data_IF_946644734407
#
_entry.id   IF_946644734407
#
_cell.length_a   1.000
_cell.length_b   1.000
_cell.length_c   1.000
_cell.angle_alpha   90.00
_cell.angle_beta   90.00
_cell.angle_gamma   90.00
#
_symmetry.space_group_name_H-M   'P 1'
#
loop_
_entity.id
_entity.type
_entity.pdbx_description
1 polymer ?
#
# COMPACT_ATOMS: atom_id res chain seq x y z
N UNK A 1 -7.57 -21.22 -4.09
CA UNK A 1 -6.67 -19.78 -3.61
C UNK A 1 -7.56 -18.58 -3.24
N UNK A 2 -9.12 -18.73 -3.93
CA UNK A 2 -9.88 -17.67 -3.50
C UNK A 2 -11.39 -18.00 -2.96
N UNK A 3 -11.76 -17.41 -1.75
CA UNK A 3 -12.60 -17.70 -1.15
C UNK A 3 -14.16 -17.03 -1.59
N UNK A 4 -14.77 -17.54 -1.79
CA UNK A 4 -16.38 -16.60 -1.78
C UNK A 4 -17.12 -16.38 -0.25
N UNK A 5 -16.83 -15.68 -0.61
CA UNK A 5 -18.12 -14.59 0.89
C UNK A 5 -19.39 -14.59 0.95
N UNK A 6 -19.80 -13.99 1.66
CA UNK A 6 -21.42 -13.30 1.65
C UNK A 6 -21.73 -11.86 0.36
N UNK A 7 -22.26 -12.16 -0.20
CA UNK A 7 -22.90 -10.77 -1.49
C UNK A 7 -21.95 -10.24 -2.34
N UNK A 8 -21.20 -10.90 -3.01
CA UNK A 8 -20.26 -11.84 -4.00
C UNK A 8 -18.68 -10.61 -3.21
N UNK A 9 -18.56 -10.72 -1.92
CA UNK A 9 -17.51 -11.07 -1.67
C UNK A 9 -16.64 -11.79 -1.98
N UNK A 10 -15.18 -11.20 -2.55
CA UNK A 10 -14.07 -12.41 -2.70
C UNK A 10 -12.76 -11.87 -2.20
N UNK A 11 -12.28 -13.38 -1.22
CA UNK A 11 -10.81 -13.05 -0.40
C UNK A 11 -10.08 -14.01 -0.96
N UNK A 12 -8.72 -13.37 -0.86
CA UNK A 12 -7.43 -14.29 -1.52
C UNK A 12 -7.48 -15.06 0.06
N UNK A 13 -7.61 -16.71 0.30
CA UNK A 13 -6.60 -17.42 1.10
C UNK A 13 -6.13 -17.86 1.38
N UNK A 14 -4.99 -17.73 -0.22
CA UNK A 14 -3.76 -19.03 -0.76
C UNK A 14 -3.15 -18.27 -1.80
N UNK A 15 -1.94 -19.28 -2.67
CA UNK A 15 -1.41 -18.67 -3.17
C UNK A 15 0.28 -18.36 -2.73
N UNK A 16 1.07 -17.74 -3.55
CA UNK A 16 3.07 -18.07 -2.95
C UNK A 16 2.94 -17.70 -1.14
N UNK A 17 1.95 -16.54 -0.95
CA UNK A 17 1.81 -15.85 -0.05
C UNK A 17 1.32 -16.83 1.31
N UNK A 18 0.89 -17.61 0.88
CA UNK A 18 0.07 -18.64 1.87
C UNK A 18 -0.73 -17.76 3.12
N UNK A 19 -1.71 -17.18 2.72
CA UNK A 19 -2.39 -15.91 3.28
C UNK A 19 -3.06 -16.78 4.30
N UNK A 20 -4.13 -17.92 4.59
CA UNK A 20 -4.94 -18.63 5.59
C UNK A 20 -3.73 -18.80 6.41
N UNK A 21 -2.57 -19.33 6.13
CA UNK A 21 -1.69 -20.21 7.08
C UNK A 21 -0.76 -18.95 7.69
N UNK A 22 -1.01 -17.56 7.72
CA UNK A 22 -0.47 -16.33 8.21
C UNK A 22 -1.48 -15.58 9.62
N UNK A 23 -2.69 -16.18 9.68
CA UNK A 23 -3.93 -16.01 10.55
C UNK A 23 -4.21 -17.66 11.91
N UNK A 24 -3.19 -18.01 11.53
CA UNK A 24 -2.25 -19.19 12.94
C UNK A 24 -1.59 -18.60 13.81
N UNK A 25 -1.85 -19.22 15.13
CA UNK A 25 -0.78 -19.03 16.49
C UNK A 25 0.21 -20.07 16.32
N UNK A 26 1.51 -19.88 15.74
CA UNK A 26 2.37 -20.84 15.75
C UNK A 26 3.85 -20.36 16.06
N UNK A 27 5.14 -21.25 16.09
CA UNK A 27 6.24 -20.66 16.61
C UNK A 27 6.47 -19.62 15.58
N UNK A 28 6.58 -20.14 13.99
CA UNK A 28 6.87 -19.19 12.86
C UNK A 28 5.88 -17.57 12.14
N UNK A 29 4.68 -18.10 12.87
CA UNK A 29 3.87 -16.61 13.07
C UNK A 29 4.90 -15.55 14.11
N UNK A 30 5.13 -15.99 15.35
CA UNK A 30 6.04 -15.48 16.90
C UNK A 30 7.07 -14.84 16.40
N UNK A 31 7.90 -16.02 15.63
CA UNK A 31 9.45 -15.84 14.83
C UNK A 31 8.86 -14.00 13.56
N UNK A 32 8.16 -14.42 12.87
CA UNK A 32 7.59 -13.29 11.76
C UNK A 32 7.43 -11.90 12.24
N UNK A 33 6.21 -11.97 13.21
CA UNK A 33 6.24 -11.04 14.14
C UNK A 33 7.20 -10.18 15.07
N UNK A 34 8.32 -11.39 15.22
CA UNK A 34 9.32 -10.44 15.74
C UNK A 34 10.60 -10.21 15.55
N UNK A 35 10.51 -10.81 13.90
CA UNK A 35 11.38 -10.18 12.78
C UNK A 35 10.90 -8.86 12.46
N UNK A 36 9.74 -8.44 11.94
CA UNK A 36 8.89 -7.32 12.06
C UNK A 36 8.89 -6.22 13.09
N UNK A 37 9.42 -6.76 14.46
CA UNK A 37 8.92 -5.65 15.26
C UNK A 37 10.81 -5.46 15.14
N UNK A 38 11.69 -6.02 14.98
CA UNK A 38 12.99 -5.78 15.74
C UNK A 38 13.69 -4.36 13.53
N UNK A 39 13.04 -5.08 13.12
CA UNK A 39 12.84 -4.39 11.50
C UNK A 39 12.87 -2.56 11.83
N UNK A 40 11.30 -3.04 12.08
CA UNK A 40 10.91 -1.24 11.89
C UNK A 40 11.79 -0.80 13.59
N UNK A 41 11.96 -1.49 14.64
CA UNK A 41 12.67 -1.05 15.31
C UNK A 41 14.02 0.05 15.09
N UNK A 42 14.50 -1.15 14.38
CA UNK A 42 16.26 -0.52 13.45
C UNK A 42 16.29 0.57 12.75
N UNK A 43 14.39 0.77 11.84
CA UNK A 43 14.07 1.91 10.69
C UNK A 43 14.06 2.76 11.60
N UNK A 44 12.90 3.22 12.51
CA UNK A 44 12.83 4.18 13.42
C UNK A 44 14.17 4.97 14.04
N UNK A 45 15.08 3.98 14.56
CA UNK A 45 16.10 4.24 14.92
C UNK A 45 16.68 5.15 14.31
N UNK A 46 17.28 4.98 12.83
CA UNK A 46 17.98 5.44 12.25
C UNK A 46 17.04 6.42 11.28
N UNK A 47 15.86 6.73 11.31
CA UNK A 47 15.66 8.12 10.26
C UNK A 47 15.53 8.83 11.53
N UNK A 48 15.26 8.52 13.02
CA UNK A 48 15.41 9.81 14.04
C UNK A 48 17.00 10.14 13.88
N UNK A 49 17.94 9.25 13.83
CA UNK A 49 19.78 9.71 14.16
C UNK A 49 19.66 11.30 12.62
N UNK A 50 18.88 10.50 11.40
CA UNK A 50 18.90 11.16 10.02
C UNK A 50 18.16 12.55 10.30
N UNK A 51 17.19 12.51 11.22
CA UNK A 51 16.51 14.01 11.43
C UNK A 51 15.26 13.76 10.47
N UNK A 52 14.92 12.35 10.09
CA UNK A 52 13.65 12.28 9.29
C UNK A 52 12.76 11.49 9.87
N UNK A 53 11.70 12.21 9.82
CA UNK A 53 9.95 11.49 9.97
C UNK A 53 10.01 9.68 9.17
N UNK A 54 9.89 8.66 10.03
CA UNK A 54 9.75 7.27 9.42
C UNK A 54 7.88 7.26 9.50
N UNK A 55 7.21 6.82 8.99
CA UNK A 55 5.94 6.04 9.22
C UNK A 55 6.02 4.57 7.85
N UNK A 56 5.20 3.60 8.54
CA UNK A 56 5.09 2.11 8.28
C UNK A 56 3.42 2.10 8.30
N UNK A 57 2.77 1.24 7.45
CA UNK A 57 1.61 1.26 7.07
C UNK A 57 2.03 -0.42 6.47
N UNK A 58 0.91 -1.35 6.68
CA UNK A 58 0.63 -2.40 6.92
C UNK A 58 -0.83 -2.25 6.46
N UNK A 59 -0.88 -2.53 5.35
CA UNK A 59 -2.69 -2.44 4.68
C UNK A 59 -2.74 -3.62 4.68
N UNK A 60 -4.82 -3.58 5.25
CA UNK A 60 -4.50 -5.16 6.48
C UNK A 60 -5.36 -5.62 5.07
N UNK A 61 -5.50 -7.03 4.72
CA UNK A 61 -6.43 -7.88 4.08
C UNK A 61 -7.43 -7.69 4.33
N UNK A 62 -8.35 -8.01 3.52
CA UNK A 62 -9.91 -8.03 3.24
C UNK A 62 -10.32 -8.90 4.94
N UNK A 63 -9.63 -10.46 4.17
CA UNK A 63 -9.66 -11.12 5.76
C UNK A 63 -9.65 -10.44 7.23
N UNK A 64 -8.49 -9.58 7.54
CA UNK A 64 -8.78 -8.63 8.84
C UNK A 64 -10.00 -7.86 8.94
N UNK A 65 -10.46 -7.07 7.83
CA UNK A 65 -11.23 -5.90 8.20
C UNK A 65 -12.57 -6.59 8.09
N UNK A 66 -12.71 -7.18 7.15
CA UNK A 66 -14.15 -7.76 6.44
C UNK A 66 -14.81 -9.32 7.33
N UNK A 67 -14.10 -9.43 7.85
CA UNK A 67 -14.06 -11.70 9.14
C UNK A 67 -15.71 -11.67 9.03
N UNK A 68 -16.50 -10.72 8.89
CA UNK A 68 -18.08 -10.28 8.94
C UNK A 68 -18.66 -11.38 7.75
N UNK A 69 -17.87 -11.05 6.92
CA UNK A 69 -19.22 -11.00 5.37
C UNK A 69 -18.04 -12.14 4.91
N UNK A 70 -17.10 -13.03 5.60
CA UNK A 70 -17.10 -14.43 5.61
C UNK A 70 -18.39 -15.68 5.33
N UNK A 71 -18.18 -17.09 4.60
CA UNK A 71 -19.21 -17.58 4.60
C UNK A 71 -18.23 -18.99 4.72
N UNK A 72 -18.68 -19.76 6.17
CA UNK A 72 -18.28 -20.95 6.38
C UNK A 72 -16.62 -21.29 6.13
N UNK A 73 -16.03 -19.87 6.47
CA UNK A 73 -14.35 -19.63 6.58
C UNK A 73 -14.11 -19.52 7.93
N UNK A 74 -13.62 -20.28 8.86
CA UNK A 74 -12.88 -20.10 10.00
C UNK A 74 -11.82 -19.91 10.26
N UNK A 75 -11.72 -18.25 10.51
CA UNK A 75 -10.69 -17.65 10.55
C UNK A 75 -10.06 -16.84 12.32
N UNK A 76 -9.31 -16.69 12.59
CA UNK A 76 -8.83 -15.32 13.79
C UNK A 76 -8.52 -14.46 13.34
N UNK A 77 -9.09 -13.63 13.60
CA UNK A 77 -8.55 -12.46 12.96
C UNK A 77 -7.67 -11.31 13.80
N UNK A 78 -8.02 -11.79 15.10
CA UNK A 78 -6.79 -11.97 16.31
C UNK A 78 -5.41 -12.28 16.06
N UNK A 79 -5.25 -13.64 15.22
CA UNK A 79 -4.08 -13.50 14.50
C UNK A 79 -3.48 -13.16 13.13
N UNK A 80 -4.14 -12.28 13.09
CA UNK A 80 -3.55 -11.70 11.79
C UNK A 80 -1.92 -10.92 11.88
N UNK A 81 -1.47 -10.72 10.96
CA UNK A 81 0.09 -10.69 10.87
C UNK A 81 0.26 -8.78 10.92
N UNK A 82 -0.73 -7.75 10.68
CA UNK A 82 -0.88 -6.43 10.83
C UNK A 82 -1.04 -6.51 12.88
N UNK A 83 -2.29 -7.12 12.84
CA UNK A 83 -2.88 -7.22 14.36
C UNK A 83 -1.63 -7.46 15.45
N UNK A 84 -0.93 -8.64 15.30
CA UNK A 84 0.07 -8.97 16.04
C UNK A 84 1.50 -8.15 15.66
N UNK A 85 1.67 -7.71 14.65
CA UNK A 85 2.57 -6.55 14.76
C UNK A 85 2.48 -5.25 15.38
N UNK A 86 1.29 -4.70 15.14
CA UNK A 86 0.02 -3.52 16.49
C UNK A 86 0.83 -3.80 17.92
N UNK A 87 0.13 -5.11 18.14
CA UNK A 87 0.44 -5.58 19.53
C UNK A 87 1.60 -5.79 20.18
N UNK A 88 2.70 -6.17 18.98
CA UNK A 88 4.06 -6.43 19.68
C UNK A 88 5.07 -4.99 19.46
N UNK A 89 4.14 -3.77 18.77
CA UNK A 89 5.17 -2.81 19.20
C UNK A 89 4.36 -1.82 19.83
N UNK A 90 3.29 -1.67 20.74
CA UNK A 90 2.73 -1.00 21.53
C UNK A 90 3.48 -0.43 22.60
N UNK A 91 4.19 -1.17 23.45
CA UNK A 91 4.73 -0.99 24.32
C UNK A 91 6.89 -0.20 24.49
N UNK A 92 6.82 -0.45 22.57
CA UNK A 92 7.89 0.20 22.08
C UNK A 92 8.25 1.37 22.01
N UNK A 93 9.47 1.73 21.73
CA UNK A 93 9.71 3.40 21.02
C UNK A 93 9.29 3.54 19.71
N UNK A 94 8.97 2.46 19.39
CA UNK A 94 9.16 2.12 17.61
C UNK A 94 7.32 2.19 17.38
N UNK A 95 6.72 2.16 18.40
CA UNK A 95 5.07 2.16 18.07
C UNK A 95 4.74 3.41 17.37
N UNK A 96 5.27 4.45 17.45
CA UNK A 96 4.88 5.85 16.85
C UNK A 96 5.30 5.64 15.17
N UNK A 97 5.85 5.00 14.93
CA UNK A 97 6.40 4.60 13.34
C UNK A 97 5.23 3.84 13.03
N UNK A 98 4.46 3.06 13.22
CA UNK A 98 3.34 1.68 13.14
C UNK A 98 1.84 3.30 12.87
N UNK A 99 1.62 3.21 11.41
CA UNK A 99 0.00 4.19 11.67
C UNK A 99 -0.79 2.69 11.32
N UNK A 100 -1.56 2.55 12.50
CA UNK A 100 -2.73 1.64 12.61
C UNK A 100 -3.94 1.53 11.62
N UNK A 101 -3.85 0.88 10.88
CA UNK A 101 -5.27 0.63 9.72
C UNK A 101 -6.12 -0.12 9.85
N UNK A 102 -6.11 -0.92 11.00
CA UNK A 102 -6.55 -2.05 11.61
C UNK A 102 -8.11 -1.70 12.48
N UNK A 103 -8.00 -0.74 13.22
CA UNK A 103 -8.64 -0.24 13.65
C UNK A 103 -9.56 0.90 13.47
N UNK A 104 -8.89 1.75 12.31
CA UNK A 104 -10.11 2.82 11.50
C UNK A 104 -10.59 2.18 10.17
N UNK A 105 -10.13 1.28 9.83
CA UNK A 105 -11.09 0.57 8.68
C UNK A 105 -11.60 -0.34 9.32
N UNK A 106 -11.49 -1.12 10.20
CA UNK A 106 -12.58 -2.18 10.91
C UNK A 106 -14.23 -1.33 11.26
N UNK A 107 -13.67 -0.40 12.19
CA UNK A 107 -14.47 1.07 12.24
C UNK A 107 -15.34 1.80 11.27
N UNK A 108 -14.79 1.88 10.10
CA UNK A 108 -15.74 2.44 8.80
C UNK A 108 -16.55 1.05 8.10
N UNK A 109 -15.81 -0.08 8.52
CA UNK A 109 -16.45 -1.04 7.48
C UNK A 109 -18.02 -1.15 7.34
N UNK A 110 -18.78 -0.73 7.80
CA UNK A 110 -20.15 -0.84 7.97
C UNK A 110 -20.83 0.27 7.16
N UNK A 111 -19.89 1.35 6.75
CA UNK A 111 -20.22 2.99 6.58
C UNK A 111 -19.89 3.12 5.05
N UNK A 112 -18.64 2.22 4.68
CA UNK A 112 -18.65 2.46 2.99
C UNK A 112 -18.14 1.32 2.83
N UNK A 113 -17.36 0.97 0.95
CA UNK A 113 -17.09 -0.12 0.42
C UNK A 113 -15.73 0.19 0.89
N UNK A 114 -14.62 -0.18 1.66
CA UNK A 114 -13.86 -0.33 2.24
C UNK A 114 -12.73 -1.07 1.17
N UNK A 115 -13.01 -1.79 0.24
CA UNK A 115 -12.56 -2.89 -0.55
C UNK A 115 -13.37 -3.29 -1.51
N UNK A 116 -12.77 -3.28 -2.82
CA UNK A 116 -13.62 -4.30 -4.15
C UNK A 116 -13.62 -5.41 -3.27
N UNK A 117 -15.00 -5.54 -4.07
CA UNK A 117 -15.81 -7.02 -3.79
C UNK A 117 -14.61 -8.16 -4.86
N UNK A 118 -14.28 -7.68 -5.67
CA UNK A 118 -13.56 -8.95 -6.82
C UNK A 118 -12.13 -8.65 -6.86
N UNK A 119 -12.05 -7.44 -6.35
CA UNK A 119 -10.42 -7.84 -6.10
C UNK A 119 -9.67 -7.69 -4.59
N UNK A 120 -8.56 -8.10 -4.33
CA UNK A 120 -7.55 -7.84 -3.44
C UNK A 120 -7.71 -6.69 -2.23
N UNK A 121 -7.26 -5.62 -3.56
CA UNK A 121 -7.09 -4.14 -2.93
C UNK A 121 -8.23 -3.38 -2.28
N UNK A 122 -7.90 -2.37 -1.65
CA UNK A 122 -8.72 -1.02 -1.30
C UNK A 122 -9.87 -0.37 -2.26
N UNK A 123 -10.49 -0.27 -1.72
CA UNK A 123 -11.27 0.91 -2.61
C UNK A 123 -10.76 2.19 -2.37
N UNK A 124 -11.65 3.81 -3.14
CA UNK A 124 -10.97 4.66 -2.92
C UNK A 124 -11.23 4.91 -1.35
N UNK A 125 -12.49 4.40 -0.99
CA UNK A 125 -12.69 4.74 0.44
C UNK A 125 -11.96 4.20 1.62
N UNK A 126 -11.50 2.88 1.32
CA UNK A 126 -10.72 2.87 2.64
C UNK A 126 -9.11 2.68 2.38
N UNK A 127 -8.95 3.19 0.80
CA UNK A 127 -7.24 3.80 0.64
C UNK A 127 -7.52 5.54 1.33
N UNK A 128 -8.40 6.16 1.23
CA UNK A 128 -8.74 7.35 1.78
C UNK A 128 -8.58 7.33 3.58
N UNK A 129 -9.25 6.54 3.86
CA UNK A 129 -8.99 6.23 5.59
C UNK A 129 -7.68 5.70 6.23
N UNK A 130 -7.00 5.07 5.28
CA UNK A 130 -5.26 4.78 5.35
C UNK A 130 -4.91 6.13 5.05
N UNK A 131 -5.12 7.09 4.09
CA UNK A 131 -4.63 8.32 3.94
C UNK A 131 -4.47 9.38 5.19
N UNK A 132 -6.20 9.41 5.53
CA UNK A 132 -6.19 10.64 6.44
C UNK A 132 -5.78 10.07 7.63
N UNK A 133 -5.40 8.80 8.19
CA UNK A 133 -4.88 8.35 9.52
C UNK A 133 -3.38 8.40 8.97
N UNK A 134 -2.61 8.76 8.06
CA UNK A 134 -1.47 8.91 7.69
C UNK A 134 -1.08 10.34 7.65
N UNK A 135 -1.86 11.20 6.96
CA UNK A 135 -2.03 12.77 7.27
C UNK A 135 -1.88 12.91 8.85
N UNK A 136 -3.11 12.64 9.54
CA UNK A 136 -3.02 13.25 11.47
C UNK A 136 -1.27 12.51 11.64
N UNK A 137 -0.94 11.26 11.26
CA UNK A 137 0.38 10.73 12.29
C UNK A 137 1.38 11.57 11.56
N UNK A 138 1.20 12.36 10.31
CA UNK A 138 2.44 13.54 9.95
C UNK A 138 2.02 15.16 10.51
N UNK A 139 0.85 15.31 11.53
CA UNK A 139 0.27 16.53 11.76
C UNK A 139 -0.41 17.33 10.24
N UNK A 140 -0.62 16.72 9.50
CA UNK A 140 -1.50 17.55 8.43
C UNK A 140 -2.87 16.95 8.30
N UNK A 141 -3.81 18.15 7.96
CA UNK A 141 -5.04 17.79 7.70
C UNK A 141 -4.95 17.31 6.49
N UNK A 142 -6.02 16.17 6.39
CA UNK A 142 -6.25 15.36 5.22
C UNK A 142 -7.05 16.22 4.47
N UNK A 143 -7.15 16.27 2.73
CA UNK A 143 -8.11 17.04 2.23
C UNK A 143 -8.78 16.45 2.16
N UNK A 144 -10.02 16.68 2.54
CA UNK A 144 -11.61 16.25 2.87
C UNK A 144 -12.28 16.19 1.41
N UNK A 145 -12.00 16.72 0.32
CA UNK A 145 -12.34 17.36 -0.72
C UNK A 145 -11.95 16.29 -1.53
N UNK A 146 -10.99 15.39 -1.88
CA UNK A 146 -9.79 14.78 -2.26
C UNK A 146 -11.10 12.93 -2.35
N UNK A 147 -11.96 13.09 -1.23
CA UNK A 147 -12.82 12.36 -0.87
C UNK A 147 -14.53 12.21 -1.76
N UNK A 148 -14.78 13.58 -1.26
CA UNK A 148 -16.51 13.52 -1.54
C UNK A 148 -16.35 14.59 -2.73
N UNK A 149 -15.33 15.94 -3.33
CA UNK A 149 -15.57 16.68 -4.08
C UNK A 149 -14.85 16.27 -6.01
N UNK A 150 -14.28 14.93 -5.86
CA UNK A 150 -14.06 14.50 -7.02
C UNK A 150 -15.44 14.15 -7.94
N UNK A 151 -15.12 14.44 -8.99
CA UNK A 151 -16.12 14.01 -10.18
C UNK A 151 -15.52 12.49 -10.31
N UNK A 152 -16.74 11.59 -10.44
CA UNK A 152 -17.04 10.34 -10.29
C UNK A 152 -18.04 9.87 -10.95
N UNK A 153 -17.30 8.64 -11.98
CA UNK A 153 -17.97 7.47 -13.41
C UNK A 153 -18.24 6.36 -12.17
N UNK A 154 -18.66 5.66 -12.98
CA UNK A 154 -18.93 4.03 -12.69
C UNK A 154 -19.04 3.18 -13.62
N UNK A 155 -18.06 2.13 -13.68
CA UNK A 155 -17.10 1.21 -14.56
C UNK A 155 -17.66 0.00 -14.06
N UNK A 156 -17.72 -0.96 -15.08
CA UNK A 156 -17.78 -2.50 -14.81
C UNK A 156 -16.03 -2.93 -14.87
N UNK A 157 -16.09 -3.64 -13.29
CA UNK A 157 -14.19 -3.79 -13.72
C UNK A 157 -14.76 -5.69 -12.80
N UNK A 158 -13.87 -6.27 -13.68
CA UNK A 158 -13.36 -7.78 -12.78
C UNK A 158 -11.68 -7.57 -12.09
N UNK A 159 -11.66 -7.51 -10.97
CA UNK A 159 -11.00 -7.63 -10.33
C UNK A 159 -9.86 -8.79 -10.32
N UNK A 160 -9.00 -8.89 -9.86
CA UNK A 160 -7.73 -9.99 -9.44
C UNK A 160 -8.53 -11.17 -9.16
N UNK A 161 -9.11 -11.07 -8.45
CA UNK A 161 -9.83 -12.36 -7.83
C UNK A 161 -10.84 -12.75 -8.18
N UNK A 162 -11.87 -11.96 -9.41
CA UNK A 162 -12.76 -12.39 -10.38
C UNK A 162 -12.18 -13.13 -11.52
N UNK A 163 -11.25 -12.46 -11.78
CA UNK A 163 -10.68 -13.10 -13.08
C UNK A 163 -10.16 -14.51 -12.89
N UNK A 164 -9.81 -14.90 -11.28
CA UNK A 164 -9.63 -16.83 -11.21
C UNK A 164 -10.67 -17.11 -11.20
N UNK A 165 -11.81 -17.16 -11.19
CA UNK A 165 -12.85 -18.43 -11.41
C UNK A 165 -13.45 -17.92 -12.55
N UNK A 166 -14.71 -18.91 -13.11
CA UNK A 166 -14.84 -19.21 -13.93
C UNK A 166 -16.63 -19.58 -13.57
N UNK A 167 -17.82 -18.91 -13.87
CA UNK A 167 -17.18 -17.54 -14.83
C UNK A 167 -16.77 -16.51 -14.12
N UNK A 168 -16.37 -15.65 -15.15
CA UNK A 168 -15.45 -14.54 -14.17
C UNK A 168 -16.63 -13.56 -13.63
N UNK A 169 -15.89 -12.69 -11.99
CA UNK A 169 -17.50 -12.41 -11.78
C UNK A 169 -16.40 -10.96 -11.76
N UNK A 170 -17.60 -9.77 -11.67
CA UNK A 170 -17.58 -8.38 -12.15
C UNK A 170 -18.38 -7.69 -11.07
N UNK A 171 -17.92 -6.29 -11.47
CA UNK A 171 -18.56 -5.75 -9.75
C UNK A 171 -18.51 -4.52 -10.30
N UNK A 172 -19.13 -3.26 -9.91
CA UNK A 172 -19.39 -2.04 -10.65
C UNK A 172 -18.68 -0.95 -9.69
N UNK A 173 -17.76 -0.35 -10.25
CA UNK A 173 -16.13 0.53 -9.50
C UNK A 173 -16.99 1.76 -9.38
N UNK A 174 -17.03 2.73 -8.82
CA UNK A 174 -16.79 4.52 -8.82
C UNK A 174 -15.62 4.38 -8.84
N UNK A 175 -14.99 5.30 -9.82
CA UNK A 175 -13.91 5.48 -9.89
C UNK A 175 -13.71 6.90 -10.07
N UNK A 176 -12.84 7.63 -9.00
CA UNK A 176 -12.89 9.13 -8.81
C UNK A 176 -11.97 9.86 -9.30
N UNK A 177 -12.00 11.06 -10.11
CA UNK A 177 -10.89 11.96 -10.79
C UNK A 177 -10.57 12.80 -9.57
N UNK A 178 -9.31 11.88 -8.98
CA UNK A 178 -8.68 12.33 -7.60
C UNK A 178 -7.48 13.39 -8.09
N UNK A 179 -6.85 13.23 -9.19
CA UNK A 179 -5.85 13.96 -10.08
C UNK A 179 -6.11 15.69 -10.22
N UNK A 180 -5.78 16.46 -9.89
CA UNK A 180 -6.49 18.08 -10.04
C UNK A 180 -4.66 18.80 -10.18
N UNK A 181 -4.10 18.90 -9.05
CA UNK A 181 -2.97 19.88 -8.93
C UNK A 181 -1.67 18.91 -8.99
N UNK A 182 -1.37 17.63 -8.23
CA UNK A 182 -0.42 17.68 -8.75
C UNK A 182 -0.39 17.01 -9.71
N UNK A 183 1.42 16.76 -10.65
CA UNK A 183 1.96 16.74 -11.82
C UNK A 183 2.81 15.45 -11.82
N UNK A 184 3.04 14.97 -12.70
CA UNK A 184 3.85 13.67 -13.00
C UNK A 184 5.09 14.48 -13.50
N UNK A 185 6.00 14.59 -12.75
CA UNK A 185 7.56 15.58 -12.97
C UNK A 185 8.60 14.96 -13.36
N UNK A 186 8.62 13.09 -12.72
CA UNK A 186 9.45 12.22 -13.78
C UNK A 186 9.51 10.99 -13.09
N UNK A 187 9.68 9.99 -14.35
CA UNK A 187 9.88 8.60 -13.77
C UNK A 187 11.27 7.93 -13.90
N UNK A 188 11.37 6.53 -13.26
CA UNK A 188 12.91 6.62 -13.89
C UNK A 188 12.64 5.85 -15.39
N UNK A 189 14.10 5.16 -16.10
CA UNK A 189 14.30 5.00 -17.17
C UNK A 189 13.41 3.40 -18.01
N UNK A 190 13.23 2.62 -16.59
CA UNK A 190 12.60 1.73 -16.34
C UNK A 190 10.60 1.64 -16.84
N UNK A 191 10.16 2.35 -16.42
CA UNK A 191 9.06 2.66 -16.98
C UNK A 191 8.35 3.59 -18.13
N UNK A 192 9.48 4.42 -18.67
CA UNK A 192 9.47 4.90 -19.79
C UNK A 192 9.74 4.08 -20.84
N UNK A 193 10.58 2.84 -20.27
CA UNK A 193 10.57 2.13 -21.55
C UNK A 193 9.32 0.96 -21.46
N UNK A 194 8.58 0.48 -20.48
CA UNK A 194 7.67 0.02 -20.53
C UNK A 194 6.39 0.62 -21.43
N UNK A 195 6.42 2.19 -20.90
CA UNK A 195 5.30 2.69 -21.42
C UNK A 195 5.36 2.65 -23.07
N UNK A 196 6.94 3.11 -23.47
CA UNK A 196 6.73 3.38 -24.94
C UNK A 196 6.44 2.21 -25.82
N UNK A 197 6.66 0.89 -24.92
CA UNK A 197 6.60 -0.62 -25.32
C UNK A 197 5.17 -1.24 -25.32
N UNK A 198 4.02 0.23 -24.95
CA UNK A 198 2.64 -0.21 -24.37
C UNK A 198 2.79 -1.19 -23.55
N UNK A 199 3.67 -1.52 -22.70
CA UNK A 199 3.57 -2.91 -21.67
C UNK A 199 3.37 -1.83 -20.20
N UNK A 200 3.45 -0.71 -20.48
CA UNK A 200 3.09 0.09 -18.51
C UNK A 200 2.35 -0.72 -17.87
N UNK A 201 1.75 -1.60 -17.97
CA UNK A 201 0.86 -2.20 -16.61
C UNK A 201 1.54 -3.31 -16.25
N UNK A 202 2.39 -3.74 -16.92
CA UNK A 202 3.20 -4.95 -16.76
C UNK A 202 4.20 -4.80 -15.69
N UNK A 203 4.62 -3.43 -15.08
CA UNK A 203 5.47 -3.01 -14.61
C UNK A 203 5.19 -2.45 -13.34
N UNK A 204 6.22 -3.95 -12.48
CA UNK A 204 5.75 -3.41 -10.76
C UNK A 204 6.99 -3.20 -10.17
N UNK A 205 7.29 -4.23 -9.98
CA UNK A 205 9.13 -3.72 -9.26
C UNK A 205 9.95 -2.87 -10.11
N UNK A 206 10.39 -2.04 -9.62
CA UNK A 206 11.63 -1.43 -9.60
C UNK A 206 11.38 -0.04 -10.54
N UNK A 207 9.74 -0.23 -10.69
CA UNK A 207 9.18 1.33 -10.76
C UNK A 207 9.42 2.32 -10.15
N UNK A 208 10.02 3.69 -10.28
CA UNK A 208 9.59 4.93 -9.40
C UNK A 208 9.27 6.51 -9.97
N UNK A 209 8.73 6.90 -9.71
CA UNK A 209 7.84 8.24 -10.35
C UNK A 209 7.91 9.15 -8.69
N UNK A 210 8.19 10.28 -9.67
CA UNK A 210 7.73 11.89 -8.59
C UNK A 210 7.14 12.61 -9.32
N UNK A 211 5.74 13.02 -7.89
CA UNK A 211 4.82 13.96 -8.04
C UNK A 211 5.84 15.36 -7.56
N UNK A 212 5.09 16.32 -8.35
CA UNK A 212 5.09 17.82 -7.79
C UNK A 212 4.06 18.37 -7.63
N UNK A 213 3.45 19.33 -6.68
CA UNK A 213 2.48 19.86 -6.58
C UNK A 213 2.70 21.55 -5.97
N UNK A 214 2.72 22.08 -7.65
CA UNK A 214 2.52 23.73 -7.33
C UNK A 214 1.76 24.40 -6.46
N UNK A 215 0.58 23.77 -6.06
CA UNK A 215 -0.48 24.78 -5.11
C UNK A 215 0.07 25.57 -4.15
N UNK A 216 -0.44 26.89 -4.10
CA UNK A 216 0.33 27.75 -2.91
C UNK A 216 -0.34 27.26 -1.16
N UNK A 217 -0.94 26.07 -1.25
CA UNK A 217 -1.05 25.38 -0.04
C UNK A 217 -0.73 24.02 -0.08
N UNK A 218 -0.05 23.68 -0.80
CA UNK A 218 0.32 22.08 -0.80
C UNK A 218 1.65 22.03 0.91
N UNK A 219 1.16 21.02 1.34
CA UNK A 219 2.18 20.48 2.80
C UNK A 219 3.62 20.90 1.95
N UNK A 220 4.38 21.48 2.29
CA UNK A 220 5.66 22.20 1.68
C UNK A 220 7.13 20.72 1.91
N UNK A 221 6.12 19.26 2.51
CA UNK A 221 7.45 18.46 3.04
C UNK A 221 7.17 17.77 1.77
N UNK A 222 8.37 16.69 1.53
CA UNK A 222 9.08 16.10 0.19
C UNK A 222 8.75 14.33 1.05
N UNK A 223 8.17 14.18 0.47
CA UNK A 223 7.58 11.97 0.83
C UNK A 223 8.62 11.35 -0.05
N UNK A 224 9.25 10.43 0.43
CA UNK A 224 9.51 9.22 -0.53
C UNK A 224 9.04 7.47 0.38
N UNK A 225 7.83 7.54 -0.41
CA UNK A 225 7.37 5.91 -0.17
C UNK A 225 7.83 5.14 -0.66
N UNK A 226 8.07 4.14 0.19
CA UNK A 226 8.57 2.66 -0.62
C UNK A 226 7.13 1.41 -0.18
N UNK A 227 6.49 1.56 -1.47
CA UNK A 227 5.05 0.73 -1.09
C UNK A 227 5.01 -0.43 -1.86
N UNK A 228 4.42 -0.65 -2.55
CA UNK A 228 3.33 -2.29 -3.34
C UNK A 228 2.43 -1.62 -4.08
N UNK A 229 1.42 -2.27 -4.61
CA UNK A 229 0.19 -1.99 -5.73
C UNK A 229 -0.92 -1.40 -4.45
N UNK A 230 -1.33 -1.24 -3.73
CA UNK A 230 -1.53 -0.67 -2.83
C UNK A 230 -1.21 0.81 -2.83
N UNK A 231 -0.31 1.04 -2.79
CA UNK A 231 0.12 2.59 -2.96
C UNK A 231 0.93 3.04 -4.05
N UNK A 232 0.36 2.45 -5.73
CA UNK A 232 0.64 2.50 -6.57
C UNK A 232 0.17 3.99 -7.06
N UNK A 233 1.33 4.31 -7.89
CA UNK A 233 1.51 5.84 -8.53
C UNK A 233 0.40 6.16 -9.87
N UNK A 234 0.29 5.04 -10.32
CA UNK A 234 -0.36 5.74 -11.70
C UNK A 234 -2.06 5.56 -11.20
N UNK A 235 -2.71 6.71 -11.78
CA UNK A 235 -4.09 7.51 -11.93
C UNK A 235 -4.86 6.07 -12.76
N UNK A 236 -4.48 5.70 -13.65
CA UNK A 236 -4.98 4.59 -14.65
C UNK A 236 -5.39 3.75 -13.80
N UNK A 237 -4.73 3.31 -12.99
CA UNK A 237 -4.66 1.78 -12.00
C UNK A 237 -5.85 2.19 -11.10
N UNK A 238 -6.83 1.68 -11.18
CA UNK A 238 -8.13 1.88 -10.51
C UNK A 238 -8.42 1.45 -8.67
N UNK A 239 -7.30 0.77 -8.14
CA UNK A 239 -7.02 0.72 -6.63
C UNK A 239 -5.77 1.23 -6.53
N UNK A 240 -4.85 1.74 -7.12
CA UNK A 240 -3.81 2.34 -6.62
C UNK A 240 -3.68 4.09 -6.26
N UNK A 241 -4.06 4.40 -5.35
CA UNK A 241 -4.72 6.10 -4.94
C UNK A 241 -4.03 6.41 -3.84
N UNK A 242 -3.48 5.85 -2.96
CA UNK A 242 -2.52 6.23 -1.84
C UNK A 242 -1.38 7.08 -2.57
N UNK A 243 -0.38 7.02 -3.25
CA UNK A 243 0.31 7.95 -4.12
C UNK A 243 -0.04 9.19 -4.43
N UNK A 244 -1.24 8.61 -4.69
CA UNK A 244 -1.89 10.08 -5.44
C UNK A 244 -2.85 11.09 -4.45
N UNK A 245 -3.39 10.95 -3.13
CA UNK A 245 -3.74 10.94 -2.24
C UNK A 245 -2.80 12.48 -1.89
N UNK A 246 -1.60 11.54 -1.43
CA UNK A 246 -0.04 11.85 -1.01
C UNK A 246 0.49 12.89 -1.85
N UNK A 247 0.04 13.00 -3.53
CA UNK A 247 0.72 13.88 -4.09
C UNK A 247 -0.04 15.44 -4.29
N UNK A 248 -1.54 14.73 -4.22
CA UNK A 248 -2.44 16.09 -3.97
C UNK A 248 -2.61 17.45 -2.60
N UNK A 249 -1.55 16.27 -2.08
CA UNK A 249 -1.35 16.87 -0.56
C UNK A 249 0.13 18.01 -0.47
N UNK A 250 0.89 16.83 -0.60
CA UNK A 250 2.31 17.64 -0.73
C UNK A 250 3.06 17.97 -1.69
N UNK A 251 4.10 19.14 -1.36
CA UNK A 251 4.55 19.60 -2.59
C UNK A 251 5.61 18.55 -3.35
N UNK A 252 5.85 17.67 -2.84
CA UNK A 252 6.56 16.69 -3.47
C UNK A 252 7.13 15.06 -2.96
N UNK A 253 5.98 13.95 -4.02
CA UNK A 253 5.97 12.53 -3.44
C UNK A 253 7.11 11.72 -4.13
N UNK A 254 7.87 11.02 -3.62
CA UNK A 254 8.53 10.05 -4.19
C UNK A 254 8.30 8.71 -4.25
N UNK A 255 7.27 8.02 -5.42
CA UNK A 255 7.12 6.80 -5.16
C UNK A 255 8.40 5.74 -5.50
N UNK A 256 8.39 4.62 -4.81
CA UNK A 256 9.10 3.49 -5.20
C UNK A 256 8.54 1.96 -5.01
N UNK A 257 8.37 1.42 -5.87
CA UNK A 257 7.82 -0.07 -5.85
C UNK A 257 9.08 -1.02 -5.20
N UNK A 258 8.88 -1.05 -4.00
CA UNK A 258 9.70 -2.04 -3.25
C UNK A 258 9.48 -2.20 -1.75
N UNK A 259 9.28 -3.21 -1.35
CA UNK A 259 9.48 -3.44 0.11
C UNK A 259 10.48 -3.18 1.08
N UNK A 260 11.88 -2.86 0.72
CA UNK A 260 12.64 -2.55 0.76
C UNK A 260 12.87 -1.29 0.94
N UNK A 261 13.64 -0.71 1.80
CA UNK A 261 13.92 1.10 1.83
C UNK A 261 15.50 0.82 0.95
N UNK A 262 15.70 1.92 -0.39
CA UNK A 262 16.97 2.12 -0.58
C UNK A 262 17.74 3.61 -0.31
N UNK A 263 18.36 3.36 1.12
CA UNK A 263 19.09 4.16 1.52
C UNK A 263 19.99 5.24 0.99
N UNK A 264 20.73 5.03 -0.09
CA UNK A 264 21.50 5.75 -1.05
C UNK A 264 20.51 6.95 -1.65
N UNK A 265 19.27 6.06 -1.89
CA UNK A 265 18.50 7.20 -2.51
C UNK A 265 17.60 7.81 -1.77
N UNK A 266 17.21 7.45 -0.47
CA UNK A 266 16.84 8.30 0.84
C UNK A 266 18.18 9.30 1.09
N UNK A 267 19.42 9.27 0.78
CA UNK A 267 20.23 10.12 1.26
C UNK A 267 20.58 11.26 0.36
N UNK A 268 20.08 10.55 -1.09
CA UNK A 268 20.00 11.97 -2.49
C UNK A 268 19.08 12.85 -2.21
N UNK A 269 17.95 12.29 -1.93
CA UNK A 269 16.28 12.98 -1.95
C UNK A 269 16.85 14.32 -0.74
N UNK A 270 17.39 13.39 0.63
CA UNK A 270 17.15 14.14 1.84
C UNK A 270 15.54 14.35 2.01
N UNK A 271 14.88 13.46 2.09
CA UNK A 271 13.41 13.59 2.25
C UNK A 271 12.77 14.09 3.59
N UNK A 272 11.83 15.05 3.91
CA UNK A 272 11.76 14.89 5.15
C UNK A 272 10.56 14.05 5.85
N UNK A 273 9.77 13.02 5.34
CA UNK A 273 9.21 12.19 5.39
C UNK A 273 9.77 11.10 4.40
N UNK A 274 9.88 9.50 5.10
CA UNK A 274 9.88 8.10 4.71
C UNK A 274 8.97 6.96 5.12
N UNK A 275 8.34 7.04 4.26
CA UNK A 275 6.73 6.04 4.32
C UNK A 275 7.28 4.57 3.61
N UNK A 276 7.38 3.40 4.79
CA UNK A 276 6.98 2.35 3.85
C UNK A 276 5.73 1.43 4.32
N UNK A 277 5.38 1.11 2.73
CA UNK A 277 3.63 0.59 2.99
C UNK A 277 3.85 -1.07 2.39
N UNK A 278 3.40 -1.89 3.20
CA UNK A 278 3.41 -3.37 2.32
C UNK A 278 1.87 -3.71 2.95
N UNK A 279 1.26 -4.76 1.70
CA UNK A 279 -0.19 -5.33 1.64
C UNK A 279 0.38 -6.22 2.95
N UNK A 280 -0.91 -6.52 3.89
CA UNK A 280 -0.06 -7.34 4.83
C UNK A 280 0.03 -8.98 4.71
N UNK A 281 -0.80 -9.60 3.09
CA UNK A 281 0.01 -10.41 2.94
C UNK A 281 1.07 -11.04 2.58
N UNK A 282 2.40 -9.48 2.20
CA UNK A 282 3.19 -9.87 2.12
C UNK A 282 4.46 -9.76 3.47
N UNK A 283 3.81 -9.63 4.30
CA UNK A 283 4.38 -9.89 5.86
C UNK A 283 5.03 -11.04 5.94
N UNK A 284 4.58 -12.11 5.18
CA UNK A 284 5.27 -13.68 5.20
C UNK A 284 6.82 -13.13 5.13
N UNK A 285 7.26 -12.44 4.73
CA UNK A 285 8.79 -12.47 4.46
C UNK A 285 9.83 -10.68 4.86
N UNK A 286 9.97 -10.45 6.08
CA UNK A 286 11.28 -9.25 5.82
C UNK A 286 11.43 -9.20 4.55
N UNK A 287 11.58 -7.85 4.37
CA UNK A 287 12.25 -7.28 3.00
C UNK A 287 13.85 -7.03 3.35
N UNK A 288 14.84 -7.41 2.13
CA UNK A 288 15.90 -7.86 2.17
C UNK A 288 16.62 -6.52 2.81
N UNK A 289 17.82 -7.34 3.69
CA UNK A 289 18.85 -6.05 3.73
C UNK A 289 19.56 -5.49 2.95
N UNK A 290 20.01 -4.33 2.94
CA UNK A 290 20.99 -3.36 1.58
C UNK A 290 20.92 -3.77 0.50
N UNK A 291 18.90 -3.79 0.46
CA UNK A 291 18.09 -3.41 -0.73
C UNK A 291 19.37 -1.74 -1.78
N UNK A 292 18.99 -2.12 -3.06
CA UNK A 292 19.33 -1.11 -4.40
C UNK A 292 18.74 -0.92 -5.37
N UNK A 293 17.62 0.21 -4.91
CA UNK A 293 16.45 0.13 -6.50
C UNK A 293 17.68 -0.07 -7.92
N UNK A 294 18.33 0.19 -8.08
CA UNK A 294 19.15 0.31 -9.32
C UNK A 294 19.50 -0.88 -9.48
N UNK A 295 19.89 -2.11 -8.51
CA UNK A 295 20.10 -2.97 -9.01
C UNK A 295 18.58 -4.11 -9.19
N UNK A 296 17.98 -3.67 -8.65
CA UNK A 296 15.86 -4.37 -8.84
C UNK A 296 15.76 -3.66 -10.35
N UNK A 297 16.69 -2.51 -10.46
CA UNK A 297 15.69 -2.55 -12.52
C UNK A 297 16.61 -3.04 -13.42
N UNK A 298 17.96 -3.37 -12.73
CA UNK A 298 18.97 -3.91 -13.41
C UNK A 298 17.99 -5.51 -13.83
N UNK A 299 18.07 -5.98 -12.64
CA UNK A 299 17.15 -7.79 -12.45
C UNK A 299 15.94 -7.42 -13.06
N UNK A 300 15.06 -6.34 -13.15
CA UNK A 300 14.01 -6.47 -13.85
C UNK A 300 14.05 -6.23 -15.63
N UNK A 301 14.78 -5.70 -15.79
CA UNK A 301 15.23 -5.65 -17.20
C UNK A 301 15.90 -6.90 -17.67
N UNK A 302 16.62 -7.54 -17.12
CA UNK A 302 17.41 -8.76 -17.20
C UNK A 302 15.86 -9.93 -17.92
N UNK A 303 15.01 -9.62 -16.86
CA UNK A 303 13.97 -10.77 -17.00
C UNK A 303 12.62 -10.47 -17.50
N UNK A 304 12.67 -9.75 -17.71
CA UNK A 304 11.59 -9.04 -18.85
C UNK A 304 12.18 -8.79 -19.98
N UNK A 305 12.63 -9.36 -20.74
CA UNK A 305 13.32 -8.80 -22.16
C UNK A 305 13.12 -7.44 -22.75
N UNK A 306 13.23 -6.56 -22.34
CA UNK A 306 14.11 -5.14 -22.66
C UNK A 306 15.52 -4.91 -23.14
N UNK A 307 15.90 -5.94 -23.46
CA UNK A 307 17.39 -6.33 -24.28
C UNK A 307 17.32 -5.84 -25.66
#
# INVERSE_FOLDING_TARGET
MVHAGRDGWLFLVGGSNDVLGQYRHSWAAWRQTWGWRRLLARRARRFRQLGIAYRHLVVPEKLTVLDDRLDGLALDAAAAPAVRLRRALRLTPAAGCLVDLVGPLRAARETGDLYLRTDTHWSHDGCFVAYAALCRHLGTAPREDLRDGCAASEIEVCGDLGLKLRPWRWEALRVRAIRRDAVLSETNALVRDFEAAGRGLDLHLGARAVFRNPTPGADPRRLVVFGDSCAHFRWDVRTGMLTGLLAETFAEVHFLWSTGIDWDYVAAVRPDVVITEIAERFMAELPPFGYSHARLEETVRARKDLG
#
